data_IF_574345807406
#
_entry.id   IF_574345807406
#
_cell.length_a   1.000
_cell.length_b   1.000
_cell.length_c   1.000
_cell.angle_alpha   90.00
_cell.angle_beta   90.00
_cell.angle_gamma   90.00
#
_symmetry.space_group_name_H-M   'P 1'
#
loop_
_entity.id
_entity.type
_entity.pdbx_description
1 polymer ?
#
# COMPACT_ATOMS: atom_id res chain seq x y z
N UNK A 1 22.95 -16.22 -35.27
CA UNK A 1 23.50 -15.54 -34.02
C UNK A 1 21.92 -15.20 -33.47
N UNK A 2 21.65 -15.96 -32.79
CA UNK A 2 19.82 -15.72 -32.04
C UNK A 2 20.08 -15.02 -31.29
N UNK A 3 19.51 -13.49 -30.96
CA UNK A 3 19.48 -12.33 -29.84
C UNK A 3 19.33 -13.17 -28.33
N UNK A 4 19.46 -13.08 -27.96
CA UNK A 4 19.19 -13.76 -26.44
C UNK A 4 18.03 -12.99 -25.93
N UNK A 5 16.73 -13.77 -26.16
CA UNK A 5 15.49 -13.02 -25.46
C UNK A 5 15.96 -12.01 -24.15
N UNK A 6 15.54 -10.88 -24.16
CA UNK A 6 16.09 -10.31 -23.12
C UNK A 6 15.11 -10.86 -21.98
N UNK A 7 15.66 -11.42 -21.16
CA UNK A 7 14.72 -12.15 -19.97
C UNK A 7 14.00 -10.58 -19.48
N UNK A 8 12.52 -11.25 -19.48
CA UNK A 8 11.28 -10.24 -18.43
C UNK A 8 12.25 -9.39 -17.76
N UNK A 9 12.20 -8.71 -17.45
CA UNK A 9 12.92 -7.75 -16.11
C UNK A 9 11.79 -8.08 -15.00
N UNK A 10 11.85 -8.39 -13.92
CA UNK A 10 11.35 -8.91 -12.72
C UNK A 10 10.25 -7.71 -12.47
N UNK A 11 8.85 -8.30 -12.38
CA UNK A 11 8.00 -7.19 -12.09
C UNK A 11 7.63 -7.58 -10.56
N UNK A 12 7.61 -6.31 -9.86
CA UNK A 12 6.82 -5.91 -8.39
C UNK A 12 5.10 -5.67 -8.56
N UNK A 13 4.16 -6.62 -8.37
CA UNK A 13 3.19 -6.01 -8.04
C UNK A 13 2.33 -5.28 -6.55
N UNK A 14 2.07 -4.45 -6.75
CA UNK A 14 1.55 -3.78 -5.57
C UNK A 14 0.06 -3.58 -5.31
N UNK A 15 -0.65 -4.05 -4.57
CA UNK A 15 -2.11 -4.63 -4.16
C UNK A 15 -2.85 -3.96 -3.24
N UNK A 16 -3.71 -2.48 -3.48
CA UNK A 16 -3.70 -1.57 -2.49
C UNK A 16 -5.22 -1.47 -2.46
N UNK A 17 -6.16 -1.19 -1.47
CA UNK A 17 -7.25 -0.45 -1.07
C UNK A 17 -7.77 0.44 -2.26
N UNK A 18 -7.27 1.97 -1.90
CA UNK A 18 -7.50 2.72 -2.17
C UNK A 18 -6.41 3.59 -2.69
N UNK A 19 -7.04 4.62 -3.49
CA UNK A 19 -6.17 5.91 -4.31
C UNK A 19 -5.17 6.86 -3.08
N UNK A 20 -3.89 6.65 -2.60
CA UNK A 20 -2.84 6.94 -1.95
C UNK A 20 -2.25 6.03 -0.69
N UNK A 21 -2.38 5.12 -0.61
CA UNK A 21 -1.92 3.86 0.33
C UNK A 21 -0.99 3.04 -0.57
N UNK A 22 -0.69 3.29 -1.91
CA UNK A 22 0.37 2.49 -2.52
C UNK A 22 1.78 3.91 -2.28
N UNK A 23 1.06 4.82 -2.16
CA UNK A 23 2.46 5.85 -2.14
C UNK A 23 2.44 6.23 -0.60
N UNK A 24 2.04 6.03 0.42
CA UNK A 24 2.41 5.88 1.80
C UNK A 24 2.83 5.22 2.20
N UNK A 25 2.54 3.65 2.22
CA UNK A 25 3.32 2.43 2.34
C UNK A 25 4.28 1.49 1.55
N UNK A 26 4.28 2.06 -0.14
CA UNK A 26 5.32 1.49 -0.66
C UNK A 26 6.04 2.68 -1.68
N UNK A 27 5.50 3.51 -1.25
CA UNK A 27 5.91 5.09 -1.82
C UNK A 27 7.65 4.50 -2.77
N UNK A 28 8.93 4.43 -1.40
CA UNK A 28 10.30 4.06 -1.29
C UNK A 28 10.50 2.82 -2.59
N UNK A 29 9.53 2.17 -1.83
CA UNK A 29 9.96 0.65 -2.53
C UNK A 29 9.33 0.90 -4.01
N UNK A 30 8.57 1.46 -4.61
CA UNK A 30 7.91 1.44 -5.82
C UNK A 30 9.52 2.40 -6.60
N UNK A 31 9.97 3.54 -6.03
CA UNK A 31 10.66 4.05 -6.73
C UNK A 31 12.16 3.86 -6.86
N UNK A 32 12.37 2.97 -5.96
CA UNK A 32 13.62 2.31 -5.72
C UNK A 32 13.01 1.40 -7.09
N UNK A 33 12.16 0.31 -7.23
CA UNK A 33 12.20 -0.57 -8.08
C UNK A 33 12.30 -0.01 -9.30
N UNK A 34 11.99 1.28 -9.68
CA UNK A 34 11.82 2.15 -10.79
C UNK A 34 12.94 2.24 -11.06
N UNK A 35 13.90 3.03 -10.32
CA UNK A 35 15.28 3.49 -10.41
C UNK A 35 15.90 1.91 -10.88
N UNK A 36 16.09 0.88 -10.32
CA UNK A 36 16.82 -0.16 -10.65
C UNK A 36 16.69 -0.58 -11.99
N UNK A 37 15.34 -0.16 -12.76
CA UNK A 37 14.72 -0.68 -13.77
C UNK A 37 13.70 -1.82 -14.33
N UNK A 38 13.21 -2.30 -12.74
CA UNK A 38 12.32 -3.58 -12.74
C UNK A 38 10.70 -2.71 -13.28
N UNK A 39 10.05 -3.69 -13.81
CA UNK A 39 8.68 -3.59 -13.87
C UNK A 39 7.82 -3.24 -12.67
N UNK A 40 7.13 -2.34 -12.20
CA UNK A 40 6.76 -1.68 -11.00
C UNK A 40 4.86 -1.70 -11.63
N UNK A 41 4.21 -2.08 -11.15
CA UNK A 41 2.57 -2.19 -11.07
C UNK A 41 1.93 -2.39 -10.21
N UNK A 42 1.24 -0.76 -9.76
CA UNK A 42 0.04 -1.17 -8.86
C UNK A 42 -1.87 -1.51 -9.30
N UNK A 43 -2.29 -2.31 -8.37
CA UNK A 43 -3.53 -2.57 -8.63
C UNK A 43 -4.06 -1.95 -7.88
N UNK A 44 -5.29 -0.82 -7.79
CA UNK A 44 -5.93 -0.50 -6.42
C UNK A 44 -7.38 -1.03 -6.83
N UNK A 45 -8.13 -1.60 -5.53
CA UNK A 45 -8.99 -2.13 -5.27
C UNK A 45 -10.53 -1.44 -5.54
N UNK A 46 -10.30 -0.08 -4.77
CA UNK A 46 -11.57 1.21 -5.33
C UNK A 46 -10.93 2.13 -5.62
N UNK A 47 -11.92 3.19 -5.39
CA UNK A 47 -11.75 4.59 -6.13
C UNK A 47 -11.73 5.44 -4.86
N UNK A 48 -12.19 4.96 -3.17
CA UNK A 48 -11.87 5.66 -2.56
C UNK A 48 -13.17 6.71 -2.19
N UNK A 49 -14.28 6.25 -2.56
CA UNK A 49 -15.72 7.16 -2.49
C UNK A 49 -16.22 7.47 -1.44
N UNK A 50 -15.88 6.92 -0.03
CA UNK A 50 -16.63 7.27 0.89
C UNK A 50 -14.62 8.51 1.85
N UNK A 51 -13.91 8.53 1.47
CA UNK A 51 -12.97 9.58 1.27
C UNK A 51 -13.59 10.51 2.23
N UNK A 52 -12.55 11.11 3.00
CA UNK A 52 -12.88 12.74 3.64
C UNK A 52 -12.23 13.69 2.56
N UNK A 53 -12.14 14.52 2.81
CA UNK A 53 -11.58 15.60 1.60
C UNK A 53 -10.98 17.01 2.18
N UNK A 54 -9.58 16.82 2.73
CA UNK A 54 -9.18 18.24 3.33
C UNK A 54 -9.05 19.29 2.40
N UNK A 55 -9.03 19.53 1.37
CA UNK A 55 -9.29 21.02 0.69
C UNK A 55 -10.78 21.18 0.81
N UNK A 56 -11.06 22.81 1.22
CA UNK A 56 -12.26 22.52 1.10
C UNK A 56 -13.25 23.29 -0.05
N UNK A 57 -11.93 24.19 -0.84
CA UNK A 57 -12.42 24.09 -2.65
C UNK A 57 -13.62 22.90 -2.82
N UNK A 58 -12.63 21.77 -2.29
CA UNK A 58 -13.01 20.22 -3.32
C UNK A 58 -14.33 19.83 -2.15
N UNK A 59 -14.49 20.02 -1.16
CA UNK A 59 -15.05 19.27 0.00
C UNK A 59 -16.88 18.94 -0.77
N UNK A 60 -17.39 19.31 -2.04
CA UNK A 60 -18.40 19.16 -3.16
C UNK A 60 -17.98 17.59 -3.72
N UNK A 61 -17.32 17.21 -3.51
CA UNK A 61 -17.14 15.90 -4.07
C UNK A 61 -17.25 14.80 -3.72
N UNK A 62 -17.25 14.83 -2.03
CA UNK A 62 -17.88 13.72 -1.22
C UNK A 62 -18.88 12.83 -1.54
N UNK A 63 -19.08 11.78 -0.93
CA UNK A 63 -19.90 10.93 -0.93
C UNK A 63 -21.47 11.59 -0.45
N UNK A 64 -21.40 12.16 0.34
CA UNK A 64 -22.58 13.42 0.84
C UNK A 64 -23.15 14.74 -0.01
N UNK A 65 -22.47 14.69 -0.68
CA UNK A 65 -22.71 16.27 -1.47
C UNK A 65 -22.96 15.56 -3.37
N UNK A 66 -21.64 15.43 -4.19
CA UNK A 66 -21.68 15.09 -5.47
C UNK A 66 -21.21 13.95 -5.70
N UNK A 67 -20.87 13.00 -4.60
CA UNK A 67 -20.42 11.30 -4.86
C UNK A 67 -19.65 11.64 -5.80
N UNK A 68 -18.43 12.25 -6.28
CA UNK A 68 -17.52 12.15 -7.61
C UNK A 68 -16.18 12.27 -7.11
N UNK A 69 -15.74 11.94 -5.88
CA UNK A 69 -14.68 11.89 -5.30
C UNK A 69 -14.02 10.57 -5.57
N UNK A 70 -14.58 9.70 -6.26
CA UNK A 70 -13.93 8.59 -6.50
C UNK A 70 -12.89 8.90 -8.28
N UNK A 71 -14.00 9.33 -9.22
CA UNK A 71 -13.40 9.67 -10.21
C UNK A 71 -12.31 10.52 -9.93
N UNK A 72 -12.44 11.70 -9.11
CA UNK A 72 -11.19 12.71 -8.75
C UNK A 72 -9.92 11.85 -8.53
N UNK A 73 -10.20 10.66 -7.44
CA UNK A 73 -9.21 10.16 -6.57
C UNK A 73 -8.41 9.64 -8.17
N UNK A 74 -9.16 9.08 -9.07
CA UNK A 74 -8.40 8.10 -10.28
C UNK A 74 -7.65 8.67 -10.57
N UNK A 75 -7.75 10.41 -10.75
CA UNK A 75 -7.12 11.25 -11.64
C UNK A 75 -5.68 11.86 -10.62
N UNK A 76 -6.05 11.53 -9.42
CA UNK A 76 -5.16 11.91 -8.41
C UNK A 76 -4.03 10.23 -8.29
N UNK A 77 -4.32 9.14 -8.55
CA UNK A 77 -3.69 8.49 -8.48
C UNK A 77 -2.96 8.12 -9.82
N UNK A 78 -3.72 8.41 -10.94
CA UNK A 78 -2.63 8.22 -11.96
C UNK A 78 -1.78 9.35 -12.25
N UNK A 79 -2.02 10.26 -11.82
CA UNK A 79 -0.74 11.79 -11.43
C UNK A 79 0.77 11.30 -10.56
N UNK A 80 0.35 10.82 -9.24
CA UNK A 80 1.07 10.30 -8.47
C UNK A 80 2.19 9.02 -9.13
N UNK A 81 1.46 7.67 -9.99
CA UNK A 81 2.20 6.84 -10.38
C UNK A 81 2.69 7.39 -11.66
N UNK A 82 2.25 7.98 -12.53
CA UNK A 82 3.40 9.30 -13.35
C UNK A 82 4.03 9.67 -12.37
N UNK A 83 4.34 9.94 -11.28
CA UNK A 83 5.57 11.05 -10.82
C UNK A 83 6.45 9.90 -10.63
N UNK A 84 6.19 8.83 -10.09
CA UNK A 84 7.04 7.83 -9.69
C UNK A 84 7.51 6.89 -11.00
N UNK A 85 6.80 6.90 -12.14
CA UNK A 85 7.51 6.40 -13.21
C UNK A 85 6.95 4.91 -12.92
N UNK A 86 5.73 4.18 -12.71
CA UNK A 86 4.98 3.10 -12.30
C UNK A 86 3.68 3.00 -13.25
N UNK A 87 3.29 1.65 -12.92
CA UNK A 87 1.91 1.90 -14.21
C UNK A 87 0.86 0.89 -13.19
N UNK A 88 -0.19 1.40 -13.73
CA UNK A 88 -1.11 1.01 -12.51
C UNK A 88 -2.88 0.85 -13.29
N UNK A 89 -3.67 -0.13 -12.77
CA UNK A 89 -5.23 -0.11 -13.22
C UNK A 89 -5.77 -0.42 -12.17
N UNK A 90 -6.94 0.11 -11.96
CA UNK A 90 -8.08 -0.21 -11.19
C UNK A 90 -9.19 -1.96 -11.44
N UNK A 91 -9.28 -2.28 -10.15
CA UNK A 91 -9.43 -3.04 -10.22
C UNK A 91 -11.12 -3.53 -10.86
N UNK A 92 -11.41 -4.02 -11.36
CA UNK A 92 -12.64 -3.85 -12.76
C UNK A 92 -13.19 -2.94 -13.33
N UNK A 93 -12.74 -1.78 -13.74
CA UNK A 93 -12.03 -1.26 -14.70
C UNK A 93 -12.65 -1.38 -15.99
N UNK A 94 -13.75 -0.64 -16.94
CA UNK A 94 -14.19 -1.08 -17.96
C UNK A 94 -14.21 0.40 -18.80
N UNK A 95 -13.33 0.80 -19.09
CA UNK A 95 -13.58 1.70 -19.93
C UNK A 95 -14.46 2.09 -21.10
N UNK A 96 -14.99 0.94 -21.66
CA UNK A 96 -15.51 0.65 -23.02
C UNK A 96 -16.91 0.66 -21.89
N UNK A 97 -17.46 0.22 -21.02
CA UNK A 97 -18.74 0.62 -20.53
C UNK A 97 -19.12 2.00 -19.40
N UNK A 98 -17.77 2.89 -19.20
CA UNK A 98 -17.71 3.94 -18.65
C UNK A 98 -17.71 3.54 -17.22
N UNK A 99 -16.96 2.12 -16.84
CA UNK A 99 -17.30 1.73 -15.36
C UNK A 99 -15.46 2.11 -14.48
N UNK A 100 -15.49 3.29 -13.42
CA UNK A 100 -14.07 2.99 -13.21
C UNK A 100 -13.92 2.12 -12.37
N UNK A 101 -14.88 1.65 -11.69
CA UNK A 101 -14.88 0.27 -10.52
C UNK A 101 -15.73 -0.39 -10.48
N UNK A 102 -15.54 -1.86 -10.18
CA UNK A 102 -17.10 -2.62 -9.74
C UNK A 102 -17.10 -2.49 -8.52
N UNK A 103 -16.11 -2.48 -7.54
CA UNK A 103 -16.14 -2.11 -5.91
C UNK A 103 -16.08 -0.70 -5.49
N UNK A 104 -16.70 -0.23 -4.73
CA UNK A 104 -16.54 0.98 -4.27
C UNK A 104 -15.92 0.81 -3.07
N UNK A 105 -15.83 2.05 -2.36
CA UNK A 105 -15.17 1.76 -1.23
C UNK A 105 -16.15 1.47 -0.15
N UNK A 106 -15.79 0.64 0.61
CA UNK A 106 -16.84 0.24 2.32
C UNK A 106 -16.79 1.69 3.26
N UNK A 107 -15.67 2.27 3.33
CA UNK A 107 -16.05 3.44 4.49
C UNK A 107 -14.91 2.98 5.69
N UNK A 108 -14.53 3.73 6.61
CA UNK A 108 -14.18 3.42 7.49
C UNK A 108 -14.96 1.98 8.51
N UNK A 109 -14.65 1.50 9.38
CA UNK A 109 -15.36 0.42 10.53
C UNK A 109 -15.63 1.13 11.80
N UNK A 110 -17.18 0.90 11.75
CA UNK A 110 -18.07 2.02 12.83
C UNK A 110 -18.74 3.16 12.43
N UNK A 111 -18.50 3.83 11.05
CA UNK A 111 -19.00 4.35 10.19
C UNK A 111 -20.52 4.27 9.91
N UNK A 112 -21.68 4.85 10.24
CA UNK A 112 -23.16 4.23 9.67
C UNK A 112 -23.36 4.63 8.31
N UNK A 113 -22.83 3.74 7.41
CA UNK A 113 -22.97 4.04 5.62
C UNK A 113 -24.09 3.62 5.38
N UNK A 114 -24.98 3.79 4.56
CA UNK A 114 -26.14 3.03 3.30
C UNK A 114 -26.17 1.74 3.02
N UNK A 115 -26.53 0.73 3.21
CA UNK A 115 -26.04 -0.78 2.70
C UNK A 115 -26.02 -0.27 1.25
N UNK A 116 -24.77 -0.50 0.71
CA UNK A 116 -24.71 -0.41 -1.01
C UNK A 116 -24.19 -2.38 -1.00
N UNK A 117 -24.62 -2.87 -2.24
CA UNK A 117 -24.34 -3.82 -2.82
C UNK A 117 -22.97 -3.89 -3.34
N UNK A 118 -22.28 -2.72 -4.18
CA UNK A 118 -21.36 -2.33 -4.75
C UNK A 118 -20.13 -2.06 -3.92
N UNK A 119 -19.70 -2.33 -2.48
CA UNK A 119 -19.26 -2.51 -1.52
C UNK A 119 -18.10 -3.61 -1.73
N UNK A 120 -16.88 -3.25 -1.51
CA UNK A 120 -16.00 -4.04 -2.01
C UNK A 120 -15.78 -5.13 -0.74
N UNK A 121 -15.87 -4.53 0.75
CA UNK A 121 -15.93 -5.40 1.76
C UNK A 121 -17.63 -6.69 1.53
N UNK A 122 -18.43 -5.92 0.79
CA UNK A 122 -19.60 -7.14 0.55
C UNK A 122 -19.12 -8.17 -0.78
N UNK A 123 -18.35 -8.08 -1.57
CA UNK A 123 -18.24 -8.39 -2.76
C UNK A 123 -17.64 -9.96 -2.07
N UNK A 124 -18.11 -11.25 -3.49
CA UNK A 124 -17.93 -12.69 -2.64
C UNK A 124 -16.30 -12.98 -3.22
N UNK A 125 -15.69 -12.82 -2.25
CA UNK A 125 -14.29 -13.46 -1.99
C UNK A 125 -13.94 -14.46 -3.38
N UNK A 126 -14.02 -15.18 -3.48
CA UNK A 126 -13.90 -15.67 -4.63
C UNK A 126 -13.85 -15.47 -6.18
N UNK A 127 -14.68 -14.39 -6.70
CA UNK A 127 -15.29 -13.74 -8.03
C UNK A 127 -14.28 -12.70 -7.80
N UNK A 128 -13.81 -11.75 -6.40
CA UNK A 128 -12.80 -10.89 -6.30
C UNK A 128 -11.16 -11.48 -6.50
N UNK A 129 -11.21 -12.27 -5.92
CA UNK A 129 -9.98 -13.00 -6.09
C UNK A 129 -9.81 -13.36 -7.49
N UNK A 130 -10.41 -14.02 -8.20
CA UNK A 130 -10.65 -14.64 -9.61
C UNK A 130 -10.03 -13.19 -10.36
N UNK A 131 -10.65 -12.10 -10.32
CA UNK A 131 -10.28 -11.12 -10.85
C UNK A 131 -8.95 -10.26 -10.78
N UNK A 132 -8.31 -10.26 -9.38
CA UNK A 132 -6.73 -10.31 -8.90
C UNK A 132 -5.91 -11.17 -9.35
N UNK A 133 -6.38 -12.96 -9.59
CA UNK A 133 -5.89 -13.64 -10.65
C UNK A 133 -5.42 -13.66 -11.89
N UNK A 134 -6.29 -12.59 -12.47
CA UNK A 134 -6.26 -12.54 -13.63
C UNK A 134 -4.92 -11.60 -13.98
N UNK A 135 -5.29 -10.41 -13.49
CA UNK A 135 -4.01 -9.45 -13.28
C UNK A 135 -2.95 -10.09 -13.22
N UNK A 136 -2.32 -10.67 -11.35
CA UNK A 136 -1.48 -12.06 -11.36
C UNK A 136 -0.83 -12.61 -12.94
N UNK A 137 -2.08 -13.59 -13.58
CA UNK A 137 -1.82 -14.20 -14.84
C UNK A 137 -0.93 -13.46 -15.97
N UNK A 138 -1.70 -11.84 -15.84
CA UNK A 138 -1.04 -11.07 -16.77
C UNK A 138 -0.22 -10.54 -16.91
N UNK A 139 0.94 -10.05 -15.42
CA UNK A 139 1.49 -9.01 -15.24
C UNK A 139 2.72 -9.90 -14.46
N UNK A 140 1.92 -11.16 -14.31
CA UNK A 140 3.53 -12.08 -14.04
C UNK A 140 4.74 -11.70 -12.83
N UNK A 141 4.06 -11.14 -12.14
CA UNK A 141 5.02 -10.72 -10.74
C UNK A 141 5.94 -11.71 -10.43
N UNK A 142 7.26 -11.48 -10.27
CA UNK A 142 8.04 -12.36 -9.16
C UNK A 142 8.10 -12.04 -7.64
N UNK A 143 7.43 -10.79 -7.13
CA UNK A 143 6.73 -10.54 -5.69
C UNK A 143 5.75 -10.11 -5.65
N UNK A 144 4.53 -10.14 -4.89
CA UNK A 144 3.25 -9.20 -4.68
C UNK A 144 3.83 -8.60 -3.03
N UNK A 145 3.08 -7.21 -2.68
CA UNK A 145 2.97 -6.55 -1.93
C UNK A 145 1.35 -6.35 -1.79
N UNK A 146 1.16 -6.49 -0.43
CA UNK A 146 -0.35 -6.27 0.21
C UNK A 146 -0.14 -5.99 1.58
N UNK A 147 -1.25 -5.95 2.32
CA UNK A 147 -1.79 -5.80 3.66
C UNK A 147 -1.22 -7.49 4.47
N UNK A 148 -1.58 -7.10 5.75
CA UNK A 148 -1.52 -8.14 7.01
C UNK A 148 -3.01 -8.46 6.93
N UNK A 149 -3.23 -9.58 7.89
CA UNK A 149 -4.71 -10.00 8.01
C UNK A 149 -5.20 -8.95 9.07
N UNK A 150 -4.99 -8.12 9.62
CA UNK A 150 -5.25 -6.72 10.11
C UNK A 150 -5.75 -5.71 9.15
N UNK A 151 -5.05 -5.82 8.04
CA UNK A 151 -5.47 -4.75 7.06
C UNK A 151 -4.28 -3.17 7.54
N UNK A 152 -3.47 -3.80 8.08
CA UNK A 152 -2.56 -2.37 8.99
C UNK A 152 -3.21 -1.55 9.75
N UNK A 153 -4.79 -0.91 9.48
CA UNK A 153 -5.09 -0.23 10.60
C UNK A 153 -6.23 -0.29 11.22
N UNK A 154 -7.02 -1.69 10.79
CA UNK A 154 -8.39 -2.37 10.74
C UNK A 154 -9.35 -1.53 9.65
N UNK A 155 -8.72 -1.08 8.37
CA UNK A 155 -9.90 -0.45 7.26
C UNK A 155 -10.08 -2.05 6.63
N UNK A 156 -11.57 -2.35 7.12
CA UNK A 156 -12.16 -2.95 5.91
C UNK A 156 -11.69 -3.12 5.01
N UNK A 157 -11.47 -2.98 3.86
CA UNK A 157 -11.02 -2.63 2.44
C UNK A 157 -9.74 -3.32 2.34
N UNK A 158 -8.62 -2.39 3.16
CA UNK A 158 -7.17 -3.54 3.63
C UNK A 158 -7.23 -4.42 3.58
N UNK A 159 -8.45 -5.61 5.11
CA UNK A 159 -8.64 -6.73 5.29
C UNK A 159 -9.08 -7.42 4.17
N UNK A 160 -10.32 -7.07 3.01
CA UNK A 160 -10.24 -7.12 1.71
C UNK A 160 -9.53 -7.45 0.90
N UNK A 161 -8.43 -6.46 1.15
CA UNK A 161 -7.57 -6.66 -0.30
C UNK A 161 -6.67 -7.45 0.14
N UNK A 162 -6.09 -7.98 1.30
CA UNK A 162 -5.25 -8.86 1.92
C UNK A 162 -6.52 -10.33 1.80
N UNK A 163 -7.58 -10.45 2.43
CA UNK A 163 -7.63 -12.05 1.36
C UNK A 163 -8.02 -11.99 0.04
N UNK A 164 -8.35 -11.40 -0.76
CA UNK A 164 -8.52 -11.32 -1.87
C UNK A 164 -7.29 -11.66 -2.74
N UNK A 165 -5.94 -10.91 -1.81
CA UNK A 165 -4.84 -11.18 -3.10
C UNK A 165 -4.13 -12.67 -2.29
N UNK A 166 -4.03 -13.22 -1.27
CA UNK A 166 -4.22 -14.21 -0.71
C UNK A 166 -4.94 -15.07 -1.42
N UNK A 167 -6.15 -15.04 -1.60
CA UNK A 167 -6.81 -15.91 -2.38
C UNK A 167 -6.30 -16.62 -3.93
N UNK A 168 -6.15 -15.00 -4.24
CA UNK A 168 -5.68 -15.06 -5.62
C UNK A 168 -4.50 -15.63 -6.04
N UNK A 169 -3.43 -15.51 -5.00
CA UNK A 169 -1.89 -16.33 -5.25
C UNK A 169 -2.15 -17.75 -4.66
N UNK A 170 -3.14 -18.03 -4.26
CA UNK A 170 -3.21 -19.48 -3.26
C UNK A 170 -3.48 -20.31 -4.44
N UNK A 171 -4.60 -19.66 -5.44
CA UNK A 171 -5.57 -20.21 -6.67
C UNK A 171 -4.25 -20.64 -7.65
N UNK A 172 -3.27 -20.19 -7.69
CA UNK A 172 -2.06 -20.17 -8.64
C UNK A 172 -1.05 -21.54 -8.66
N UNK A 173 -0.80 -22.49 -9.30
CA UNK A 173 -0.20 -23.35 -9.39
C UNK A 173 1.52 -22.98 -8.32
N UNK A 174 1.64 -24.00 -7.54
CA UNK A 174 2.78 -24.06 -6.67
C UNK A 174 3.56 -23.36 -6.64
N UNK A 175 4.00 -23.58 -7.91
CA UNK A 175 5.48 -23.19 -8.66
C UNK A 175 5.49 -21.96 -9.69
N UNK A 176 4.29 -21.06 -9.87
CA UNK A 176 4.28 -19.56 -10.85
C UNK A 176 3.42 -19.03 -9.58
N UNK A 177 3.36 -19.38 -8.01
CA UNK A 177 3.28 -18.50 -6.87
C UNK A 177 4.48 -17.83 -7.34
N UNK A 178 4.02 -16.17 -7.15
CA UNK A 178 4.86 -14.36 -6.90
C UNK A 178 5.52 -15.07 -5.19
N UNK A 179 6.56 -14.76 -4.51
CA UNK A 179 6.48 -14.29 -3.53
C UNK A 179 5.83 -13.34 -2.76
N UNK A 180 4.77 -14.01 -1.80
CA UNK A 180 4.01 -12.66 -1.03
C UNK A 180 4.59 -11.97 0.22
N UNK A 181 4.39 -10.42 -0.23
CA UNK A 181 4.63 -9.65 1.51
C UNK A 181 3.45 -9.11 2.21
N UNK A 182 3.76 -9.19 3.19
CA UNK A 182 2.96 -7.75 4.21
C UNK A 182 3.77 -6.51 3.99
N UNK A 183 2.79 -5.37 3.52
CA UNK A 183 3.66 -4.26 4.10
C UNK A 183 3.52 -3.99 5.77
N UNK A 184 4.76 -3.85 6.99
CA UNK A 184 4.52 -3.90 7.73
C UNK A 184 5.51 -2.69 8.91
N UNK A 185 4.99 -2.19 10.11
CA UNK A 185 6.22 -1.39 10.71
C UNK A 185 6.92 -2.45 12.29
N UNK A 186 8.09 -2.16 11.79
CA UNK A 186 8.97 -2.31 13.17
C UNK A 186 8.58 -1.33 14.49
N UNK A 187 8.24 -1.82 15.42
CA UNK A 187 7.95 -1.34 16.72
C UNK A 187 9.18 -0.52 17.24
N UNK A 188 10.59 -0.96 16.84
CA UNK A 188 11.42 0.44 16.85
C UNK A 188 11.42 1.39 15.93
N UNK A 189 10.92 1.22 14.55
CA UNK A 189 11.11 2.75 13.76
C UNK A 189 9.74 3.59 14.09
N UNK A 190 8.59 3.12 14.60
CA UNK A 190 7.53 3.60 15.02
C UNK A 190 8.02 4.77 15.96
N UNK A 191 8.74 3.97 17.25
CA UNK A 191 8.94 5.01 18.40
C UNK A 191 9.96 5.84 17.71
N UNK A 192 11.37 5.50 16.74
CA UNK A 192 12.16 6.37 16.19
C UNK A 192 11.36 7.79 15.52
N UNK A 193 10.49 7.59 15.15
CA UNK A 193 9.86 8.05 14.21
C UNK A 193 8.75 9.24 15.21
N UNK A 194 8.49 8.23 16.47
CA UNK A 194 7.60 9.67 16.63
C UNK A 194 8.63 10.51 18.09
N UNK A 195 9.56 9.82 18.37
CA UNK A 195 11.09 10.83 19.04
C UNK A 195 11.53 11.47 17.70
N UNK A 196 11.63 11.35 16.22
CA UNK A 196 11.97 12.15 14.87
C UNK A 196 11.29 13.66 15.28
N UNK A 197 9.88 13.30 14.92
CA UNK A 197 8.81 14.46 15.06
C UNK A 197 8.54 15.31 16.36
N UNK A 198 8.92 14.95 17.57
CA UNK A 198 9.01 15.34 18.88
C UNK A 198 10.32 16.56 18.57
N UNK A 199 11.38 15.92 17.86
CA UNK A 199 12.71 16.56 18.16
C UNK A 199 12.42 18.12 17.04
N UNK A 200 11.89 17.08 15.83
CA UNK A 200 11.50 18.15 14.47
C UNK A 200 10.07 18.06 14.52
N UNK A 201 9.19 19.32 15.12
CA UNK A 201 8.00 19.13 14.53
C UNK A 201 7.66 19.97 13.46
N UNK A 202 6.47 19.69 12.88
CA UNK A 202 6.55 20.21 11.38
C UNK A 202 5.99 21.78 12.26
N UNK A 203 5.85 22.87 10.36
CA UNK A 203 5.42 24.34 10.66
C UNK A 203 3.79 24.15 10.82
N UNK A 204 3.33 23.11 9.79
CA UNK A 204 2.31 23.39 9.78
C UNK A 204 1.29 22.98 11.22
N UNK A 205 -0.05 23.41 11.13
CA UNK A 205 -0.53 23.27 12.64
C UNK A 205 -1.00 21.64 13.19
N UNK A 206 -0.51 20.85 12.70
CA UNK A 206 -0.48 19.43 12.84
C UNK A 206 -0.23 19.29 14.34
N UNK A 207 -0.94 18.24 14.96
CA UNK A 207 -0.80 17.66 16.59
C UNK A 207 0.37 16.95 16.59
N UNK A 208 0.96 16.37 17.12
CA UNK A 208 1.90 15.25 17.00
C UNK A 208 1.48 13.83 17.34
N UNK A 209 1.59 12.77 17.31
CA UNK A 209 0.97 11.69 17.57
C UNK A 209 1.51 11.54 19.04
N UNK A 210 0.45 10.76 19.67
CA UNK A 210 0.79 10.48 21.37
C UNK A 210 1.35 9.19 21.56
N UNK A 211 2.23 10.16 22.38
CA UNK A 211 3.50 9.32 22.69
C UNK A 211 3.54 8.06 23.63
N UNK A 212 2.26 7.87 24.12
CA UNK A 212 1.59 7.00 24.87
C UNK A 212 0.52 6.25 24.06
N UNK A 213 -0.11 6.48 22.97
CA UNK A 213 -0.53 6.32 22.17
C UNK A 213 -0.40 4.75 21.72
N UNK A 214 -1.67 3.88 21.75
CA UNK A 214 -1.52 2.53 20.76
C UNK A 214 -1.06 2.72 19.29
N UNK A 215 0.02 1.73 18.89
CA UNK A 215 0.05 1.65 17.74
C UNK A 215 -0.69 1.02 16.78
N UNK A 216 -1.01 1.21 15.38
CA UNK A 216 -1.65 0.60 14.75
C UNK A 216 -1.59 -1.08 14.82
N UNK A 217 -1.74 -1.77 14.24
CA UNK A 217 -1.66 -3.26 14.15
C UNK A 217 -0.66 -4.17 13.09
N UNK A 218 -0.44 -2.73 12.44
CA UNK A 218 0.44 -2.94 11.69
C UNK A 218 2.21 -2.60 12.24
N UNK A 219 2.10 -2.39 13.56
CA UNK A 219 2.84 -1.62 14.14
C UNK A 219 3.18 -3.25 15.19
N UNK A 220 4.36 -4.16 14.52
CA UNK A 220 4.67 -5.31 14.97
C UNK A 220 6.06 -5.36 15.80
N UNK A 221 6.43 -6.24 16.15
CA UNK A 221 7.56 -7.06 17.16
C UNK A 221 8.80 -6.75 15.65
N UNK A 222 9.53 -6.54 16.08
CA UNK A 222 10.54 -6.39 15.40
C UNK A 222 11.52 -7.58 14.36
N UNK A 223 11.28 -8.63 15.25
CA UNK A 223 11.67 -9.91 14.23
C UNK A 223 10.44 -10.57 13.63
N UNK A 224 9.42 -9.91 13.04
CA UNK A 224 8.31 -10.27 12.18
C UNK A 224 8.58 -9.67 11.03
N UNK A 225 9.33 -8.33 10.96
CA UNK A 225 9.52 -8.12 10.08
C UNK A 225 10.56 -8.23 9.08
N UNK A 226 10.83 -9.20 8.50
CA UNK A 226 12.10 -9.95 8.05
C UNK A 226 12.61 -9.18 6.82
N UNK A 227 12.12 -8.21 5.84
CA UNK A 227 12.56 -7.48 4.74
C UNK A 227 12.48 -6.21 4.98
N UNK A 228 13.78 -5.66 4.50
CA UNK A 228 12.89 -4.30 4.43
C UNK A 228 14.07 -3.50 3.21
N UNK A 229 13.37 -2.24 2.61
CA UNK A 229 13.64 -0.89 1.46
C UNK A 229 14.12 0.03 2.53
N UNK A 230 15.18 0.84 2.38
CA UNK A 230 16.02 2.01 3.63
C UNK A 230 16.75 2.90 2.55
N UNK A 231 15.96 3.62 2.13
CA UNK A 231 16.24 4.68 0.58
C UNK A 231 16.31 6.21 0.91
N UNK A 232 16.55 6.18 1.83
CA UNK A 232 16.38 7.79 2.60
C UNK A 232 16.27 9.33 1.18
N UNK A 233 17.52 8.71 0.09
CA UNK A 233 17.39 9.79 -0.81
C UNK A 233 16.19 9.49 -1.75
N UNK A 234 15.23 9.02 -1.46
CA UNK A 234 14.25 8.56 -2.51
C UNK A 234 12.59 9.61 -1.46
N UNK A 235 12.75 10.24 -0.61
CA UNK A 235 12.20 10.76 0.10
C UNK A 235 11.34 11.86 -0.97
N UNK A 236 12.74 12.42 -1.55
CA UNK A 236 11.41 13.45 -2.36
C UNK A 236 10.61 12.75 -3.07
N UNK A 237 11.16 11.75 -3.82
CA UNK A 237 10.13 11.57 -5.02
C UNK A 237 8.95 10.89 -4.48
N UNK A 238 8.71 10.37 -3.29
CA UNK A 238 7.49 10.08 -2.32
C UNK A 238 6.52 10.93 -1.54
N UNK A 239 7.22 11.99 -1.31
CA UNK A 239 6.42 13.26 -0.96
C UNK A 239 6.12 13.92 -2.70
N UNK A 240 6.95 14.04 -3.61
CA UNK A 240 6.21 14.76 -5.01
C UNK A 240 5.28 13.43 -5.45
N UNK A 241 4.82 12.45 -5.20
CA UNK A 241 4.33 11.52 -6.07
C UNK A 241 2.60 11.87 -4.65
N UNK A 242 3.05 11.67 -3.48
CA UNK A 242 1.57 12.48 -2.50
C UNK A 242 1.14 13.60 -2.50
N UNK A 243 2.23 14.68 -3.15
CA UNK A 243 1.40 15.98 -3.45
C UNK A 243 0.70 15.57 -4.32
N UNK A 244 0.20 14.80 -5.40
CA UNK A 244 -0.95 14.59 -6.07
C UNK A 244 -2.22 14.02 -5.45
N UNK A 245 -2.20 13.60 -4.42
CA UNK A 245 -3.22 13.20 -3.62
C UNK A 245 -3.61 14.40 -2.53
N UNK A 246 -4.11 15.24 -3.26
CA UNK A 246 -4.12 16.55 -2.53
C UNK A 246 -5.49 16.75 -1.79
N UNK A 247 -6.26 15.74 -2.42
CA UNK A 247 -7.90 15.44 -0.97
C UNK A 247 -7.93 14.80 -0.08
N UNK A 248 -6.28 14.07 0.06
CA UNK A 248 -6.44 12.90 1.02
C UNK A 248 -5.00 13.23 2.11
N UNK A 249 -3.88 13.81 1.19
CA UNK A 249 -2.41 14.08 2.17
C UNK A 249 -2.00 15.40 1.55
N UNK A 250 -1.80 16.10 3.02
CA UNK A 250 -1.25 17.13 3.19
C UNK A 250 0.24 17.20 3.46
N UNK A 251 1.45 17.04 2.21
CA UNK A 251 2.85 17.46 2.55
C UNK A 251 3.57 18.21 3.14
N UNK A 252 4.23 18.46 4.16
CA UNK A 252 4.86 19.48 4.93
C UNK A 252 5.74 20.41 3.64
N UNK A 253 6.15 21.92 4.47
CA UNK A 253 6.99 22.51 3.36
C UNK A 253 8.48 21.94 3.64
N UNK A 254 8.51 20.95 4.93
CA UNK A 254 9.97 20.30 4.80
C UNK A 254 10.50 19.07 4.35
N UNK A 255 9.39 18.79 3.20
CA UNK A 255 9.17 17.70 2.23
C UNK A 255 9.09 16.39 2.87
N UNK A 256 9.74 16.10 4.05
CA UNK A 256 9.85 14.87 5.20
C UNK A 256 8.82 14.77 6.42
N UNK A 257 7.57 15.83 6.34
CA UNK A 257 6.30 15.29 7.35
C UNK A 257 4.85 15.68 6.14
N UNK A 258 4.16 14.94 6.50
CA UNK A 258 3.00 14.44 6.07
C UNK A 258 1.81 14.26 7.17
N UNK A 259 0.36 14.82 6.62
CA UNK A 259 -1.20 14.95 7.43
C UNK A 259 -1.77 14.23 6.59
N UNK A 260 -2.96 13.82 7.34
CA UNK A 260 -4.25 12.93 6.89
C UNK A 260 -4.75 14.17 7.32
N UNK A 261 -6.19 14.08 6.78
CA UNK A 261 -7.87 15.00 7.58
C UNK A 261 -7.63 14.64 8.79
N UNK A 262 -6.87 14.06 10.36
CA UNK A 262 -6.74 14.17 11.05
C UNK A 262 -5.73 14.81 11.57
N UNK A 263 -5.39 15.78 10.58
CA UNK A 263 -4.41 16.64 11.42
C UNK A 263 -3.24 16.58 12.05
N UNK A 264 -2.69 14.83 11.89
CA UNK A 264 -2.19 14.24 12.99
C UNK A 264 -0.46 14.12 12.17
N UNK A 265 0.35 14.78 12.80
CA UNK A 265 1.56 14.42 11.64
C UNK A 265 2.33 13.16 11.72
N UNK A 266 2.90 12.71 10.33
CA UNK A 266 3.92 11.57 10.34
C UNK A 266 4.91 11.48 9.23
N UNK A 267 5.69 10.83 9.55
CA UNK A 267 7.36 11.35 9.26
C UNK A 267 7.32 10.48 7.81
N UNK A 268 7.72 11.10 6.58
CA UNK A 268 8.48 10.04 5.22
C UNK A 268 9.93 9.87 5.97
N UNK A 269 10.29 8.80 6.22
CA UNK A 269 10.97 8.25 7.08
C UNK A 269 12.13 8.13 6.17
N UNK A 270 11.96 7.32 4.76
CA UNK A 270 12.37 7.04 3.65
C UNK A 270 12.47 4.97 4.00
N UNK A 271 12.02 4.64 4.48
CA UNK A 271 12.06 3.03 5.26
C UNK A 271 10.61 2.62 5.21
N UNK A 272 10.36 1.54 4.70
CA UNK A 272 9.67 0.37 4.45
C UNK A 272 9.92 -0.91 5.18
N UNK A 273 8.95 -1.68 5.97
CA UNK A 273 8.93 -3.12 6.26
C UNK A 273 7.91 -3.95 5.78
N UNK A 274 8.56 -5.03 5.51
CA UNK A 274 8.21 -6.13 5.07
C UNK A 274 7.81 -7.55 5.61
N UNK A 275 7.24 -9.03 5.76
CA UNK A 275 7.52 -9.94 6.24
C UNK A 275 6.71 -10.78 5.03
N UNK A 276 7.21 -11.97 4.97
CA UNK A 276 6.94 -12.71 3.99
C UNK A 276 5.47 -13.72 4.66
N UNK A 277 4.28 -13.56 3.62
CA UNK A 277 3.11 -13.94 3.96
C UNK A 277 3.27 -15.83 3.24
N UNK A 278 2.42 -16.51 4.39
CA UNK A 278 2.32 -17.91 3.62
C UNK A 278 0.49 -17.68 2.54
N UNK A 279 0.16 -17.87 1.16
CA UNK A 279 -0.84 -17.25 0.80
C UNK A 279 -1.69 -18.57 0.82
N UNK A 280 -2.00 -19.43 1.48
CA UNK A 280 -2.70 -20.44 2.18
C UNK A 280 -3.30 -19.90 3.46
N UNK A 281 -2.45 -19.31 4.60
CA UNK A 281 -2.97 -18.58 5.54
C UNK A 281 -3.19 -17.32 6.24
N UNK A 282 -2.77 -16.35 5.32
CA UNK A 282 -2.36 -15.48 5.01
C UNK A 282 -1.50 -14.73 6.45
N UNK A 283 -0.66 -15.26 6.70
CA UNK A 283 0.01 -14.97 7.73
C UNK A 283 1.88 -15.07 7.79
N UNK A 284 2.17 -14.18 8.42
CA UNK A 284 3.72 -14.46 8.54
C UNK A 284 4.53 -15.40 8.32
N UNK A 285 5.07 -15.92 7.45
CA UNK A 285 6.24 -16.74 8.13
C UNK A 285 7.58 -16.35 8.90
N UNK A 286 7.47 -17.09 9.96
CA UNK A 286 8.61 -17.00 11.01
C UNK A 286 9.91 -16.71 10.50
N UNK A 287 10.47 -16.04 10.39
CA UNK A 287 12.23 -15.67 9.89
C UNK A 287 13.16 -17.40 10.12
N UNK A 288 13.55 -17.30 9.39
CA UNK A 288 14.56 -18.95 9.65
C UNK A 288 15.93 -17.97 10.48
N UNK A 289 15.29 -18.31 11.54
CA UNK A 289 16.52 -17.39 12.50
C UNK A 289 17.17 -18.18 13.59
N UNK A 290 17.61 -18.85 14.27
CA UNK A 290 18.27 -19.24 15.13
C UNK A 290 17.22 -19.83 16.80
N UNK A 291 16.94 -21.24 17.04
CA UNK A 291 16.62 -21.42 18.16
C UNK A 291 17.72 -21.02 19.37
N UNK A 292 17.35 -20.09 20.07
CA UNK A 292 17.81 -19.27 21.06
C UNK A 292 18.97 -18.20 21.10
N UNK A 293 18.06 -17.27 21.81
CA UNK A 293 18.66 -15.58 22.15
C UNK A 293 19.43 -14.96 21.61
N UNK A 294 19.65 -15.11 20.56
CA UNK A 294 20.87 -14.42 19.43
C UNK A 294 20.04 -13.45 19.09
N UNK A 295 20.37 -12.11 18.70
CA UNK A 295 20.03 -10.98 18.11
C UNK A 295 19.39 -11.23 16.89
N UNK A 296 17.89 -10.37 16.81
CA UNK A 296 16.70 -10.83 15.58
C UNK A 296 17.92 -10.58 14.22
N UNK A 297 17.72 -11.88 13.26
CA UNK A 297 18.46 -12.18 12.53
C UNK A 297 18.41 -10.47 11.69
N UNK A 298 19.25 -10.12 10.80
CA UNK A 298 19.72 -8.96 9.95
C UNK A 298 18.45 -9.10 9.13
N UNK A 299 17.99 -7.50 8.73
CA UNK A 299 16.62 -7.78 7.43
C UNK A 299 17.35 -7.91 6.40
N UNK A 300 16.40 -8.67 5.44
CA UNK A 300 16.93 -9.04 4.12
C UNK A 300 16.63 -7.32 3.20
N UNK A 301 17.66 -6.81 2.56
CA UNK A 301 17.12 -5.72 1.57
C UNK A 301 16.33 -5.92 0.22
N UNK A 302 16.66 -6.73 -0.17
CA UNK A 302 15.69 -6.84 -1.66
C UNK A 302 14.47 -7.84 -1.37
N UNK A 303 13.51 -7.30 -2.37
CA UNK A 303 11.89 -8.08 -2.33
C UNK A 303 12.13 -8.88 -3.37
N UNK A 304 12.88 -8.94 -4.22
CA UNK A 304 13.22 -9.73 -5.98
C UNK A 304 14.47 -10.40 -5.91
N UNK A 305 15.32 -10.17 -4.84
CA UNK A 305 16.40 -11.28 -4.95
C UNK A 305 15.60 -12.99 -4.74
N UNK A 306 16.50 -13.79 -5.63
CA UNK A 306 16.09 -15.09 -5.68
C UNK A 306 16.69 -16.08 -4.30
N UNK A 307 15.40 -16.96 -3.91
CA UNK A 307 15.85 -17.89 -2.78
C UNK A 307 16.83 -18.57 -3.70
N UNK A 308 17.73 -18.44 -3.53
CA UNK A 308 19.14 -19.37 -4.12
C UNK A 308 18.85 -20.91 -3.39
#
# INVERSE_FOLDING_TARGET
MTTPATEARPALLLVHAHPDDETLTTGITMARHVRDGHRVHVLTCTLGEEGEVIPAELHHLDAQHSDALGAHRREELRAAMAALGVTHEVLGEDPAAGRLSVFRDSGMAGVDLPPRPDTFVGADLGAAAAMVADVLRRVRPAAVVTYDEHGGYLHPDHVQTHRVTCAAVASLPADERPLLYAVLTPASWAREDREWLRAHPPAEPWSLPDPDGDYPPSVVDDAVVTHEVVEPGLVEAQAGALRHHVTQVTVGADGHTFALSNDIAARLSGREGFALLDPETGRPVPGVGGAGGDPAPARRTHLLEESL
#
